data_IF_532943702767
#
_entry.id   IF_532943702767
#
_cell.length_a   1.000
_cell.length_b   1.000
_cell.length_c   1.000
_cell.angle_alpha   90.00
_cell.angle_beta   90.00
_cell.angle_gamma   90.00
#
_symmetry.space_group_name_H-M   'P 1'
#
loop_
_entity.id
_entity.type
_entity.pdbx_description
1 polymer ?
#
# COMPACT_ATOMS: atom_id res chain seq x y z
N UNK A 1 20.86 73.60 -43.82
CA UNK A 1 20.51 73.20 -42.85
C UNK A 1 19.37 73.15 -41.61
N UNK A 2 19.01 71.71 -41.44
CA UNK A 2 17.86 71.18 -40.69
C UNK A 2 17.54 70.12 -41.16
N UNK A 3 18.26 68.96 -41.18
CA UNK A 3 17.51 68.11 -40.25
C UNK A 3 16.12 67.53 -40.43
N UNK A 4 15.82 66.30 -40.46
CA UNK A 4 15.39 64.64 -40.26
C UNK A 4 14.08 64.82 -39.33
N UNK A 5 13.36 63.45 -39.76
CA UNK A 5 13.35 62.31 -39.39
C UNK A 5 11.88 62.12 -39.78
N UNK A 6 11.76 60.31 -40.53
CA UNK A 6 10.96 59.84 -40.64
C UNK A 6 10.72 58.47 -39.14
N UNK A 7 9.42 58.67 -38.39
CA UNK A 7 9.30 57.70 -37.40
C UNK A 7 8.00 56.95 -37.91
N UNK A 8 8.18 55.83 -38.49
CA UNK A 8 7.58 55.04 -38.77
C UNK A 8 7.36 54.00 -37.61
N UNK A 9 5.72 53.49 -36.42
CA UNK A 9 5.47 53.30 -35.75
C UNK A 9 5.14 51.83 -36.03
N UNK A 10 6.18 50.81 -35.89
CA UNK A 10 5.87 49.35 -36.50
C UNK A 10 5.39 48.98 -34.84
N UNK A 11 4.31 48.31 -34.59
CA UNK A 11 3.46 47.86 -33.59
C UNK A 11 3.64 46.58 -33.83
N UNK A 12 4.35 45.81 -33.16
CA UNK A 12 5.20 44.34 -32.77
C UNK A 12 3.79 43.72 -31.68
N UNK A 13 2.91 42.80 -31.90
CA UNK A 13 2.15 42.22 -31.44
C UNK A 13 2.96 41.20 -31.08
N UNK A 14 3.01 41.17 -29.98
CA UNK A 14 3.78 39.89 -28.92
C UNK A 14 2.33 38.99 -28.79
N UNK A 15 1.71 37.76 -29.94
CA UNK A 15 1.53 36.44 -29.03
C UNK A 15 2.04 35.76 -28.23
N UNK A 16 1.81 35.79 -26.86
CA UNK A 16 2.08 34.78 -25.67
C UNK A 16 1.45 33.59 -25.78
N UNK A 17 1.61 33.07 -26.23
CA UNK A 17 1.71 31.69 -26.33
C UNK A 17 1.84 31.10 -24.96
N UNK A 18 0.36 31.31 -24.74
CA UNK A 18 0.28 29.90 -23.06
C UNK A 18 0.72 28.50 -23.35
N UNK A 19 1.73 28.24 -22.95
CA UNK A 19 2.26 26.64 -23.27
C UNK A 19 1.65 26.17 -21.59
N UNK A 20 0.29 25.88 -21.81
CA UNK A 20 0.32 24.71 -21.06
C UNK A 20 1.12 23.64 -20.43
N UNK A 21 1.72 24.27 -18.96
CA UNK A 21 2.83 23.15 -18.71
C UNK A 21 1.98 22.22 -18.21
N UNK A 22 1.42 21.08 -18.51
CA UNK A 22 1.16 19.09 -17.94
C UNK A 22 2.37 19.17 -17.03
N UNK A 23 1.76 18.76 -15.58
CA UNK A 23 2.99 18.22 -14.65
C UNK A 23 3.56 17.29 -15.27
N UNK A 24 4.32 16.90 -16.15
CA UNK A 24 5.30 15.92 -16.50
C UNK A 24 5.63 14.62 -15.41
N UNK A 25 6.05 15.82 -14.20
CA UNK A 25 7.07 15.09 -12.93
C UNK A 25 6.20 14.69 -12.10
N UNK A 26 4.75 14.50 -11.67
CA UNK A 26 3.77 13.86 -10.89
C UNK A 26 3.79 12.54 -11.57
N UNK A 27 3.64 12.48 -12.87
CA UNK A 27 2.92 11.28 -13.75
C UNK A 27 4.11 10.22 -13.67
N UNK A 28 5.21 10.88 -14.07
CA UNK A 28 6.57 10.12 -13.99
C UNK A 28 7.25 9.30 -12.37
N UNK A 29 6.32 10.44 -11.12
CA UNK A 29 6.83 9.59 -10.05
C UNK A 29 5.64 8.61 -9.32
N UNK A 30 4.58 8.87 -9.75
CA UNK A 30 3.27 8.08 -9.22
C UNK A 30 3.46 6.46 -10.55
N UNK A 31 4.09 5.85 -11.57
CA UNK A 31 4.54 4.93 -12.07
C UNK A 31 5.93 4.51 -11.98
N UNK A 32 6.73 5.03 -11.44
CA UNK A 32 8.00 4.39 -11.01
C UNK A 32 7.68 4.41 -9.50
N UNK A 33 6.86 4.88 -8.88
CA UNK A 33 6.57 4.24 -6.98
C UNK A 33 5.74 2.89 -7.77
N UNK A 34 4.51 2.96 -8.86
CA UNK A 34 3.60 1.64 -8.47
C UNK A 34 4.14 0.57 -9.36
N UNK A 35 5.68 0.90 -9.83
CA UNK A 35 6.36 -0.23 -10.28
C UNK A 35 7.52 -1.14 -8.92
N UNK A 36 8.01 0.19 -8.19
CA UNK A 36 8.55 -0.21 -7.24
C UNK A 36 7.92 -1.36 -6.26
N UNK A 37 6.97 -0.48 -5.98
CA UNK A 37 5.71 -1.04 -4.84
C UNK A 37 5.03 -2.65 -5.23
N UNK A 38 5.38 -3.08 -6.51
CA UNK A 38 4.46 -4.16 -7.55
C UNK A 38 5.70 -4.94 -6.83
N UNK A 39 6.97 -4.73 -7.41
CA UNK A 39 8.20 -5.56 -7.52
C UNK A 39 8.54 -5.43 -6.20
N UNK A 40 8.14 -4.65 -4.72
CA UNK A 40 8.35 -5.24 -3.61
C UNK A 40 7.93 -6.22 -3.15
N UNK A 41 6.28 -5.98 -3.36
CA UNK A 41 5.29 -6.46 -2.75
C UNK A 41 4.97 -8.29 -3.40
N UNK A 42 5.06 -8.05 -4.55
CA UNK A 42 4.81 -9.37 -5.27
C UNK A 42 6.19 -10.52 -4.61
N UNK A 43 6.95 -9.93 -4.52
CA UNK A 43 8.55 -10.93 -3.88
C UNK A 43 8.05 -11.02 -2.56
N UNK A 44 7.50 -10.25 -1.36
CA UNK A 44 7.40 -10.74 -0.68
C UNK A 44 6.30 -11.57 0.11
N UNK A 45 5.03 -11.17 -0.75
CA UNK A 45 3.95 -11.81 -1.00
C UNK A 45 4.05 -13.44 -1.28
N UNK A 46 4.71 -13.54 -2.21
CA UNK A 46 5.33 -14.90 -2.97
C UNK A 46 6.13 -15.45 -1.79
N UNK A 47 6.74 -14.84 -1.20
CA UNK A 47 7.70 -15.63 -0.03
C UNK A 47 6.36 -15.80 1.25
N UNK A 48 6.35 -14.96 1.42
CA UNK A 48 4.71 -15.29 2.92
C UNK A 48 4.14 -16.66 2.64
N UNK A 49 4.05 -16.55 1.28
CA UNK A 49 2.36 -17.53 0.69
C UNK A 49 3.30 -18.97 0.92
N UNK A 50 4.79 -18.97 0.27
CA UNK A 50 5.73 -20.16 0.25
C UNK A 50 5.43 -20.92 1.82
N UNK A 51 6.22 -19.69 2.88
CA UNK A 51 5.66 -19.99 4.41
C UNK A 51 4.70 -20.79 4.75
N UNK A 52 3.46 -20.44 4.49
CA UNK A 52 2.54 -20.39 4.93
C UNK A 52 1.63 -21.26 4.26
N UNK A 53 2.00 -21.94 2.36
CA UNK A 53 1.83 -23.06 1.85
C UNK A 53 2.64 -24.04 2.08
N UNK A 54 3.54 -24.32 2.56
CA UNK A 54 4.67 -25.33 2.99
C UNK A 54 4.11 -26.21 4.45
N UNK A 55 3.99 -27.42 4.01
CA UNK A 55 3.93 -28.35 5.33
C UNK A 55 4.86 -28.44 6.08
N UNK A 56 5.57 -27.43 6.19
CA UNK A 56 7.03 -27.38 6.99
C UNK A 56 6.56 -26.08 8.21
N UNK A 57 5.90 -26.96 9.68
CA UNK A 57 5.60 -26.47 10.57
C UNK A 57 6.88 -25.74 11.35
N UNK A 58 8.04 -26.23 10.92
CA UNK A 58 9.20 -25.51 11.16
C UNK A 58 9.37 -23.59 11.01
N UNK A 59 8.76 -23.48 9.82
CA UNK A 59 8.76 -22.43 9.26
C UNK A 59 7.67 -21.59 9.67
N UNK A 60 6.97 -21.46 10.48
CA UNK A 60 5.99 -21.13 10.77
C UNK A 60 6.18 -19.54 11.40
N UNK A 61 5.81 -18.65 10.60
CA UNK A 61 6.06 -16.98 10.66
C UNK A 61 5.02 -16.19 10.82
N UNK A 62 4.38 -16.26 11.74
CA UNK A 62 2.71 -15.27 11.63
C UNK A 62 3.21 -13.83 11.04
N UNK A 63 2.17 -13.42 10.14
CA UNK A 63 2.02 -12.22 9.41
C UNK A 63 2.70 -10.78 10.23
N UNK A 64 2.77 -10.68 10.99
CA UNK A 64 3.14 -9.97 11.87
C UNK A 64 4.82 -9.56 12.32
N UNK A 65 5.42 -10.64 12.81
CA UNK A 65 6.72 -11.47 12.89
C UNK A 65 7.12 -11.17 10.98
N UNK A 66 6.81 -11.63 10.23
CA UNK A 66 7.13 -11.71 8.66
C UNK A 66 7.20 -9.95 8.48
N UNK A 67 5.96 -9.42 8.84
CA UNK A 67 5.95 -7.91 7.78
C UNK A 67 6.96 -6.98 8.36
N UNK A 68 7.18 -7.68 10.03
CA UNK A 68 8.37 -7.26 11.05
C UNK A 68 9.81 -6.91 10.11
N UNK A 69 10.05 -7.94 10.66
CA UNK A 69 11.39 -8.44 9.70
C UNK A 69 11.84 -7.82 8.53
N UNK A 70 10.59 -7.87 7.92
CA UNK A 70 10.73 -7.50 6.11
C UNK A 70 10.13 -6.01 5.90
N UNK A 71 10.42 -5.05 7.08
CA UNK A 71 9.94 -3.69 6.66
C UNK A 71 8.77 -3.28 5.96
N UNK A 72 7.74 -4.04 6.32
CA UNK A 72 6.61 -3.66 5.49
C UNK A 72 5.81 -2.95 6.33
N UNK A 73 5.53 -2.78 7.79
CA UNK A 73 4.37 -1.87 8.54
C UNK A 73 5.40 -0.56 9.16
N UNK A 74 4.36 0.12 8.86
CA UNK A 74 4.87 1.78 9.39
C UNK A 74 5.19 1.53 10.74
N UNK A 75 5.72 2.91 11.00
CA UNK A 75 6.34 3.00 13.05
C UNK A 75 4.64 3.07 13.47
N UNK A 76 3.94 3.71 13.11
CA UNK A 76 2.99 3.60 14.36
C UNK A 76 2.20 2.69 13.81
N UNK A 77 2.26 1.79 12.96
CA UNK A 77 1.85 0.13 13.03
C UNK A 77 1.81 -1.02 14.06
N UNK A 78 3.86 -0.91 14.00
CA UNK A 78 4.41 -1.50 14.87
C UNK A 78 4.65 -1.27 15.80
N UNK A 79 3.97 -0.25 16.37
CA UNK A 79 3.60 0.23 18.26
C UNK A 79 2.60 -0.49 18.32
N UNK A 80 1.55 -0.20 17.11
CA UNK A 80 -0.16 -1.15 17.53
C UNK A 80 0.26 -2.82 18.13
N UNK A 81 0.80 -3.17 17.31
CA UNK A 81 0.91 -4.86 17.28
C UNK A 81 2.01 -5.01 18.34
N UNK A 82 3.10 -4.07 18.84
CA UNK A 82 3.52 -3.85 20.24
C UNK A 82 3.06 -4.22 21.51
N UNK A 83 1.56 -3.22 20.99
CA UNK A 83 0.72 -2.75 22.34
C UNK A 83 -0.28 -4.20 22.42
N UNK A 84 -0.63 -4.64 21.18
CA UNK A 84 -1.51 -5.68 21.25
C UNK A 84 -0.43 -6.97 21.87
N UNK A 85 0.59 -7.54 21.39
CA UNK A 85 1.27 -8.40 21.83
C UNK A 85 1.72 -8.36 23.31
N UNK A 86 1.68 -7.07 23.73
CA UNK A 86 1.38 -6.87 25.48
C UNK A 86 0.68 -7.37 26.09
N UNK A 87 -0.79 -6.61 25.27
CA UNK A 87 -1.91 -7.41 25.91
C UNK A 87 -2.09 -8.74 25.78
N UNK A 88 -1.58 -9.34 24.98
CA UNK A 88 -1.67 -10.97 25.00
C UNK A 88 -1.00 -11.45 25.92
N UNK A 89 -0.31 -10.69 26.32
CA UNK A 89 0.68 -11.87 27.15
C UNK A 89 0.12 -11.62 28.62
N UNK A 90 -0.41 -10.47 28.87
CA UNK A 90 -1.50 -10.50 30.36
C UNK A 90 -2.75 -11.02 30.53
N UNK A 91 -3.38 -11.46 29.45
CA UNK A 91 -4.88 -12.03 29.18
C UNK A 91 -4.51 -13.54 28.93
N UNK A 92 -3.48 -13.98 29.20
CA UNK A 92 -3.33 -15.37 28.85
C UNK A 92 -3.13 -16.24 27.59
N UNK A 93 -2.49 -14.66 26.60
CA UNK A 93 -2.04 -15.38 25.32
C UNK A 93 -3.23 -14.63 24.09
N UNK A 94 -4.65 -13.68 24.53
CA UNK A 94 -5.34 -13.50 23.55
C UNK A 94 -4.79 -11.72 23.38
N UNK A 95 -4.39 -11.83 22.29
CA UNK A 95 -4.53 -10.36 21.87
C UNK A 95 -5.76 -9.55 21.34
N UNK A 96 -5.98 -8.32 20.74
CA UNK A 96 -6.76 -8.35 19.96
C UNK A 96 -6.84 -8.70 18.74
N UNK A 97 -6.15 -9.11 17.93
CA UNK A 97 -5.96 -9.78 16.89
C UNK A 97 -5.64 -10.82 16.60
N UNK A 98 -6.82 -12.01 16.29
CA UNK A 98 -7.26 -12.75 16.17
C UNK A 98 -6.69 -13.63 15.13
N UNK A 99 -6.42 -13.33 14.06
CA UNK A 99 -6.89 -13.62 12.89
C UNK A 99 -5.21 -13.28 11.84
N UNK A 100 -4.63 -13.88 10.57
CA UNK A 100 -3.38 -13.30 10.19
C UNK A 100 -3.76 -11.82 9.25
N UNK A 101 -3.02 -11.39 9.25
CA UNK A 101 -3.27 -9.45 8.87
C UNK A 101 -3.54 -9.67 7.46
N UNK A 102 -2.40 -10.27 6.83
CA UNK A 102 -1.90 -10.23 5.56
C UNK A 102 -2.86 -11.48 4.92
N UNK A 103 -3.57 -12.66 5.07
CA UNK A 103 -4.54 -13.32 4.95
C UNK A 103 -5.87 -13.04 4.71
N UNK A 104 -6.13 -11.74 5.88
CA UNK A 104 -7.44 -11.49 5.70
C UNK A 104 -7.86 -13.12 6.24
N UNK A 105 -7.62 -13.46 7.25
CA UNK A 105 -7.88 -15.18 7.96
C UNK A 105 -7.43 -16.25 9.03
N UNK A 106 -7.97 -16.75 9.25
CA UNK A 106 -7.34 -17.94 10.16
C UNK A 106 -6.54 -19.33 9.71
N UNK A 107 -7.50 -19.31 8.66
CA UNK A 107 -6.85 -20.32 7.67
C UNK A 107 -6.32 -19.59 6.03
N UNK A 108 -5.78 -20.94 5.54
CA UNK A 108 -5.39 -20.08 4.03
C UNK A 108 -6.33 -21.49 3.43
N UNK A 109 -6.43 -20.87 2.35
CA UNK A 109 -7.14 -22.21 1.31
C UNK A 109 -6.21 -22.34 0.20
N UNK A 110 -5.40 -22.43 0.79
CA UNK A 110 -4.18 -23.36 -0.51
C UNK A 110 -3.71 -22.45 -1.48
N UNK A 111 -4.44 -21.07 -1.76
CA UNK A 111 -3.55 -20.03 -3.16
C UNK A 111 -3.10 -19.01 -2.06
N UNK A 112 -1.62 -18.81 -2.97
CA UNK A 112 -0.80 -17.82 -2.74
C UNK A 112 -1.65 -15.84 -2.30
N UNK A 113 -1.32 -15.38 -1.85
CA UNK A 113 -1.35 -13.70 -1.73
C UNK A 113 -0.98 -13.21 -3.09
N UNK A 114 -2.12 -12.36 -4.01
CA UNK A 114 -1.96 -11.52 -4.81
C UNK A 114 -2.06 -10.43 -5.08
N UNK A 115 -1.59 -9.12 -5.80
CA UNK A 115 -1.91 -8.30 -5.59
C UNK A 115 -2.90 -7.90 -7.00
N UNK A 116 -4.06 -7.45 -6.65
CA UNK A 116 -5.31 -7.23 -8.03
C UNK A 116 -5.03 -6.18 -8.67
N UNK A 117 -4.83 -5.00 -7.46
CA UNK A 117 -4.46 -3.47 -8.20
C UNK A 117 -3.65 -2.85 -7.07
N UNK A 118 -3.62 -1.11 -7.57
CA UNK A 118 -2.48 -0.49 -6.84
C UNK A 118 -2.93 0.64 -7.51
N UNK A 119 -3.91 1.47 -6.36
CA UNK A 119 -4.69 2.82 -6.63
C UNK A 119 -4.01 3.82 -5.95
N UNK A 120 -3.44 5.03 -6.50
CA UNK A 120 -3.13 6.58 -5.93
C UNK A 120 -3.93 6.51 -4.88
N UNK A 121 -3.92 7.10 -3.48
CA UNK A 121 -5.29 7.63 -2.81
C UNK A 121 -4.74 8.59 -1.61
N UNK A 122 -4.39 10.19 -2.03
CA UNK A 122 -3.98 11.21 -1.76
C UNK A 122 -2.45 11.10 -1.56
N UNK A 123 -1.76 11.44 -0.74
CA UNK A 123 -0.18 11.03 -0.48
C UNK A 123 -0.12 9.17 -0.53
N UNK A 124 -0.87 8.45 -0.45
CA UNK A 124 -0.78 7.02 -0.50
C UNK A 124 -0.85 6.17 -1.48
N UNK A 125 -0.94 4.90 -1.00
CA UNK A 125 -1.58 3.94 -2.13
C UNK A 125 -2.56 3.14 -1.52
N UNK A 126 -3.71 2.62 -2.17
CA UNK A 126 -4.69 1.49 -1.98
C UNK A 126 -3.87 0.61 -3.03
N UNK A 127 -3.53 -0.82 -2.52
CA UNK A 127 -3.25 -2.25 -2.58
C UNK A 127 -4.64 -3.10 -2.33
N UNK A 128 -5.10 -3.64 -3.53
CA UNK A 128 -5.69 -4.56 -3.05
C UNK A 128 -5.65 -5.68 -3.58
N UNK A 129 -5.58 -6.61 -2.58
CA UNK A 129 -5.17 -8.19 -2.35
C UNK A 129 -5.97 -8.92 -2.30
N UNK A 130 -5.27 -9.96 -2.60
CA UNK A 130 -6.55 -11.44 -2.67
C UNK A 130 -5.93 -12.82 -2.50
N UNK A 131 -6.70 -13.26 -1.47
CA UNK A 131 -6.02 -14.55 -0.59
C UNK A 131 -6.58 -15.97 -1.59
N UNK A 132 -7.39 -15.78 -2.46
CA UNK A 132 -8.39 -17.15 -3.15
C UNK A 132 -8.94 -17.80 -2.59
N UNK A 133 -9.32 -17.41 -1.34
CA UNK A 133 -10.38 -17.74 -0.58
C UNK A 133 -12.10 -17.70 -0.86
N UNK A 134 -12.07 -18.35 -1.23
CA UNK A 134 -13.96 -18.40 -2.01
C UNK A 134 -14.95 -19.17 -0.87
N UNK A 135 -15.38 -18.09 -0.56
CA UNK A 135 -16.62 -18.64 0.34
C UNK A 135 -17.50 -18.82 -0.15
N UNK A 136 -17.48 -18.59 -1.46
CA UNK A 136 -18.94 -18.98 -2.32
C UNK A 136 -18.23 -18.61 -3.89
N UNK A 137 -18.93 -19.58 -4.55
CA UNK A 137 -18.10 -19.59 -6.30
C UNK A 137 -17.99 -18.56 -6.87
N UNK A 138 -18.71 -17.22 -6.65
CA UNK A 138 -18.91 -15.67 -7.19
C UNK A 138 -17.92 -14.86 -6.17
N UNK A 139 -17.12 -15.57 -5.02
CA UNK A 139 -17.07 -13.92 -3.93
C UNK A 139 -15.13 -14.63 -3.66
N UNK A 140 -14.77 -13.36 -4.07
CA UNK A 140 -13.41 -13.62 -3.89
C UNK A 140 -13.07 -12.32 -3.33
N UNK A 141 -12.80 -12.96 -1.67
CA UNK A 141 -12.75 -11.32 -0.56
C UNK A 141 -11.69 -10.93 -0.90
N UNK A 142 -11.73 -9.75 -1.49
CA UNK A 142 -10.64 -8.47 -1.90
C UNK A 142 -10.70 -7.86 -0.26
N UNK A 143 -9.31 -7.59 -0.09
CA UNK A 143 -9.08 -6.64 1.17
C UNK A 143 -8.08 -5.56 0.52
N UNK A 144 -7.67 -4.65 1.78
CA UNK A 144 -7.29 -3.40 1.16
C UNK A 144 -6.13 -3.23 2.42
N UNK A 145 -4.49 -2.83 1.42
CA UNK A 145 -3.96 -2.19 2.18
C UNK A 145 -3.58 -0.83 1.85
N UNK A 146 -3.38 -0.08 2.93
CA UNK A 146 -3.03 1.46 3.04
C UNK A 146 -1.53 1.27 3.00
N UNK A 147 -0.69 1.80 2.12
CA UNK A 147 0.30 2.08 1.68
C UNK A 147 0.77 3.58 1.77
N UNK A 148 1.93 3.81 3.24
CA UNK A 148 2.08 5.53 3.23
C UNK A 148 3.97 5.21 3.08
N UNK A 149 4.87 6.45 2.40
CA UNK A 149 5.74 6.22 2.27
C UNK A 149 6.39 7.16 3.38
N UNK A 150 7.00 6.24 3.94
CA UNK A 150 8.06 6.35 5.52
C UNK A 150 9.74 6.37 4.96
N UNK A 151 10.23 7.69 4.65
CA UNK A 151 11.58 7.19 4.78
C UNK A 151 12.32 6.87 3.29
N UNK A 152 10.99 6.82 2.15
CA UNK A 152 11.44 6.64 0.72
C UNK A 152 11.26 5.01 0.71
N UNK A 153 10.74 4.45 1.68
CA UNK A 153 9.78 3.29 1.85
C UNK A 153 8.37 3.30 1.65
N UNK A 154 8.03 2.40 0.59
CA UNK A 154 6.32 2.07 0.77
C UNK A 154 6.20 0.84 1.73
N UNK A 155 5.52 1.45 2.74
CA UNK A 155 5.11 0.52 3.78
C UNK A 155 3.51 0.45 4.47
N UNK A 156 2.72 -0.81 4.62
CA UNK A 156 1.48 -0.82 5.22
C UNK A 156 1.37 -0.42 6.47
N UNK A 157 0.42 0.88 5.81
CA UNK A 157 -0.11 1.26 7.17
C UNK A 157 -1.08 1.53 7.90
N UNK A 158 -2.02 0.97 7.31
CA UNK A 158 -3.27 -0.03 7.52
C UNK A 158 -4.10 -0.95 6.93
N UNK A 159 -4.47 -1.79 6.87
CA UNK A 159 -5.54 -2.50 6.13
C UNK A 159 -7.34 -2.67 6.60
N UNK A 160 -8.04 -2.39 5.28
CA UNK A 160 -8.92 -2.43 5.25
C UNK A 160 -9.94 -3.74 4.89
N UNK A 161 -10.56 -4.60 5.73
CA UNK A 161 -11.30 -5.58 6.03
C UNK A 161 -12.67 -5.50 5.93
N UNK A 162 -13.58 -6.47 5.21
CA UNK A 162 -15.09 -6.11 4.51
C UNK A 162 -15.93 -7.72 5.42
N UNK A 163 -15.48 -7.74 6.51
CA UNK A 163 -16.18 -9.24 7.23
C UNK A 163 -16.96 -9.07 8.68
N UNK A 164 -17.58 -9.17 9.06
CA UNK A 164 -18.99 -8.80 8.17
C UNK A 164 -19.78 -7.45 8.26
N UNK A 165 -18.40 -6.40 8.77
CA UNK A 165 -18.77 -5.03 8.92
C UNK A 165 -17.55 -4.54 8.50
N UNK A 166 -17.44 -3.24 7.71
CA UNK A 166 -15.97 -2.76 7.28
C UNK A 166 -15.44 -2.45 8.77
N UNK A 167 -13.96 -2.97 8.78
CA UNK A 167 -13.19 -2.83 9.76
C UNK A 167 -11.95 -2.17 9.28
N UNK A 168 -10.89 -1.64 10.11
CA UNK A 168 -9.54 -1.75 9.81
C UNK A 168 -8.58 -2.06 11.35
N UNK A 169 -7.53 -2.36 10.55
CA UNK A 169 -6.69 -3.15 11.31
C UNK A 169 -5.95 -2.16 12.47
N UNK A 170 -5.79 -1.18 11.67
CA UNK A 170 -5.80 -0.03 13.23
C UNK A 170 -6.69 0.51 14.12
N UNK A 171 -8.00 0.07 13.66
CA UNK A 171 -9.14 -0.08 14.51
C UNK A 171 -9.12 -1.02 15.24
N UNK A 172 -8.91 -2.95 14.90
CA UNK A 172 -8.67 -3.50 15.84
C UNK A 172 -7.55 -3.27 16.76
N UNK A 173 -6.37 -2.79 16.44
CA UNK A 173 -5.45 -2.66 17.61
C UNK A 173 -5.49 -1.65 18.49
N UNK A 174 -6.56 -0.64 18.31
CA UNK A 174 -6.62 0.27 19.39
C UNK A 174 -7.34 -0.28 20.35
#
# INVERSE_FOLDING_TARGET
MHTRNHAGIVVALLAVSLLAVFPRGAQASDEEDKQRIMQVYSAKFAQYSKIFLSNDLSADVGAVDFSRKNDMISSPLKALFAKDAARAKRSGGMGKLDFDFLLNGQDNCGVPLRIVSLEKAGNGYVMKINNGCKKDKDYDPEYQLLLVNEAGKWVIDDAVYFLPDKTTLQGILK
#
